data_IF_931778095948
#
_entry.id   IF_931778095948
#
_cell.length_a   1.000
_cell.length_b   1.000
_cell.length_c   1.000
_cell.angle_alpha   90.00
_cell.angle_beta   90.00
_cell.angle_gamma   90.00
#
_symmetry.space_group_name_H-M   'P 1'
#
loop_
_entity.id
_entity.type
_entity.pdbx_description
1 polymer ?
#
# COMPACT_ATOMS: atom_id res chain seq x y z
N UNK A 1 11.42 19.21 1.84
CA UNK A 1 10.50 18.70 3.17
C UNK A 1 10.25 17.43 3.23
N UNK A 2 10.77 16.59 3.93
CA UNK A 2 10.05 15.18 4.64
C UNK A 2 9.00 15.61 5.08
N UNK A 3 7.56 15.48 4.29
CA UNK A 3 6.55 15.55 4.90
C UNK A 3 6.15 14.08 5.36
N UNK A 4 5.49 13.96 6.57
CA UNK A 4 5.18 12.53 7.53
C UNK A 4 3.76 12.10 6.02
N UNK A 5 4.03 10.61 6.53
CA UNK A 5 2.93 9.89 5.95
C UNK A 5 1.68 10.18 6.45
N UNK A 6 1.61 10.22 7.67
CA UNK A 6 0.03 10.39 8.11
C UNK A 6 -0.42 11.87 7.39
N UNK A 7 0.45 12.70 7.37
CA UNK A 7 0.16 14.42 6.46
C UNK A 7 -0.01 13.95 5.05
N UNK A 8 0.59 12.88 4.45
CA UNK A 8 0.17 12.64 2.88
C UNK A 8 -0.73 12.36 2.62
N UNK A 9 -1.54 10.88 3.71
CA UNK A 9 -2.50 10.44 3.27
C UNK A 9 -3.42 11.13 3.76
N UNK A 10 -3.70 11.67 4.69
CA UNK A 10 -4.79 13.28 5.34
C UNK A 10 -4.88 14.18 3.75
N UNK A 11 -3.92 14.22 3.55
CA UNK A 11 -3.82 15.14 1.75
C UNK A 11 -4.55 14.55 0.88
N UNK A 12 -4.18 13.57 0.81
CA UNK A 12 -4.43 12.75 -0.59
C UNK A 12 -6.16 12.21 -0.32
N UNK A 13 -6.48 12.31 1.47
CA UNK A 13 -8.03 12.09 1.09
C UNK A 13 -9.06 13.29 1.30
N UNK A 14 -8.47 14.22 0.94
CA UNK A 14 -9.33 15.87 1.19
C UNK A 14 -10.03 15.78 -0.13
N UNK A 15 -9.39 14.92 -1.53
CA UNK A 15 -10.35 15.20 -2.98
C UNK A 15 -10.42 13.44 -3.69
N UNK A 16 -11.04 13.33 -4.56
CA UNK A 16 -11.30 11.99 -4.83
C UNK A 16 -9.91 11.70 -6.04
N UNK A 17 -9.64 13.11 -6.47
CA UNK A 17 -8.09 13.00 -7.08
C UNK A 17 -6.84 11.93 -6.25
N UNK A 18 -7.04 12.76 -4.80
CA UNK A 18 -5.55 11.97 -4.30
C UNK A 18 -6.27 10.62 -4.01
N UNK A 19 -7.40 10.31 -3.54
CA UNK A 19 -8.33 9.25 -2.97
C UNK A 19 -7.69 7.89 -4.19
N UNK A 20 -7.86 8.34 -5.65
CA UNK A 20 -7.94 7.90 -6.78
C UNK A 20 -6.17 7.03 -6.95
N UNK A 21 -5.59 8.42 -6.63
CA UNK A 21 -3.77 8.14 -6.61
C UNK A 21 -3.37 7.39 -5.41
N UNK A 22 -4.43 7.58 -4.08
CA UNK A 22 -3.56 6.12 -2.86
C UNK A 22 -4.22 4.93 -3.73
N UNK A 23 -5.50 4.94 -4.29
CA UNK A 23 -5.83 3.38 -4.82
C UNK A 23 -5.15 3.31 -6.02
N UNK A 24 -4.37 3.92 -6.82
CA UNK A 24 -3.41 3.33 -8.49
C UNK A 24 -1.75 2.80 -7.31
N UNK A 25 -1.46 3.50 -6.11
CA UNK A 25 -0.85 3.40 -5.66
C UNK A 25 -0.82 2.21 -5.12
N UNK A 26 -1.82 1.38 -4.48
CA UNK A 26 -2.25 0.22 -3.24
C UNK A 26 -2.43 -0.75 -4.52
N UNK A 27 -2.08 -0.67 -5.85
CA UNK A 27 -2.73 -2.35 -6.70
C UNK A 27 -0.96 -2.08 -6.93
N UNK A 28 -0.73 -1.22 -7.62
CA UNK A 28 1.27 -1.32 -7.68
C UNK A 28 1.87 -2.56 -6.44
N UNK A 29 1.42 -1.94 -5.17
CA UNK A 29 2.15 -2.94 -3.80
C UNK A 29 1.69 -3.69 -4.15
N UNK A 30 0.25 -4.06 -3.89
CA UNK A 30 -0.97 -6.10 -4.54
C UNK A 30 0.15 -6.18 -5.20
N UNK A 31 0.50 -5.58 -6.54
CA UNK A 31 1.85 -6.77 -7.38
C UNK A 31 2.96 -7.21 -6.77
N UNK A 32 3.76 -6.18 -5.96
CA UNK A 32 4.54 -6.81 -5.65
C UNK A 32 4.63 -7.73 -4.41
N UNK A 33 3.02 -7.78 -3.47
CA UNK A 33 3.24 -8.87 -2.85
C UNK A 33 2.60 -10.31 -3.56
N UNK A 34 1.72 -10.24 -4.62
CA UNK A 34 1.64 -11.48 -5.36
C UNK A 34 2.29 -11.94 -6.10
N UNK A 35 3.51 -11.06 -6.31
CA UNK A 35 5.05 -11.65 -7.13
C UNK A 35 5.39 -12.18 -6.26
N UNK A 36 5.99 -11.84 -4.89
CA UNK A 36 6.47 -12.01 -3.77
C UNK A 36 5.90 -13.88 -3.13
N UNK A 37 4.81 -13.28 -3.39
CA UNK A 37 3.98 -15.06 -2.47
C UNK A 37 4.76 -15.93 -3.84
N UNK A 38 4.46 -15.25 -5.10
CA UNK A 38 4.66 -16.42 -6.39
C UNK A 38 6.54 -17.12 -6.51
N UNK A 39 7.01 -15.59 -5.99
CA UNK A 39 8.83 -16.26 -6.27
C UNK A 39 8.86 -17.29 -4.99
N UNK A 40 8.16 -16.79 -3.93
CA UNK A 40 8.35 -18.15 -2.68
C UNK A 40 8.28 -19.10 -3.03
N UNK A 41 7.28 -19.83 -3.68
CA UNK A 41 6.50 -20.84 -3.68
C UNK A 41 7.40 -21.68 -5.23
N UNK A 42 8.38 -21.01 -6.08
CA UNK A 42 8.40 -21.41 -6.81
C UNK A 42 10.09 -21.87 -6.50
N UNK A 43 10.56 -21.12 -5.37
CA UNK A 43 11.92 -21.31 -4.80
C UNK A 43 11.67 -22.73 -3.82
N UNK A 44 10.62 -23.55 -3.90
CA UNK A 44 10.02 -24.50 -3.13
C UNK A 44 10.07 -25.10 -1.56
N UNK A 45 9.23 -25.78 -1.52
CA UNK A 45 8.78 -26.26 -0.42
C UNK A 45 9.47 -25.93 1.15
N UNK A 46 11.13 -25.88 0.65
CA UNK A 46 11.58 -25.63 2.12
C UNK A 46 11.89 -24.21 1.93
N UNK A 47 11.96 -23.50 1.30
CA UNK A 47 11.99 -21.95 1.26
C UNK A 47 10.64 -21.39 1.66
N UNK A 48 9.41 -21.78 1.61
CA UNK A 48 8.19 -21.10 1.91
C UNK A 48 8.29 -21.60 3.16
N UNK A 49 8.60 -22.88 3.75
CA UNK A 49 8.63 -22.97 4.78
C UNK A 49 9.36 -21.93 5.81
N UNK A 50 10.74 -21.87 5.58
CA UNK A 50 11.74 -20.78 6.26
C UNK A 50 11.12 -19.40 6.20
N UNK A 51 10.04 -19.04 5.63
CA UNK A 51 10.13 -17.56 5.29
C UNK A 51 8.19 -17.15 5.84
N UNK A 52 7.51 -18.76 6.10
CA UNK A 52 6.01 -18.97 6.73
C UNK A 52 5.94 -17.68 7.32
N UNK A 53 6.30 -17.07 8.23
CA UNK A 53 6.22 -15.41 9.01
C UNK A 53 6.04 -14.16 8.03
N UNK A 54 6.87 -14.06 7.48
CA UNK A 54 6.56 -13.59 5.97
C UNK A 54 5.81 -13.63 5.18
N UNK A 55 5.61 -14.91 5.13
CA UNK A 55 3.77 -15.08 4.32
C UNK A 55 3.26 -14.20 4.75
N UNK A 56 2.91 -14.96 6.17
CA UNK A 56 1.68 -14.29 6.69
C UNK A 56 1.59 -12.88 7.02
N UNK A 57 2.58 -12.38 7.22
CA UNK A 57 2.37 -10.64 7.21
C UNK A 57 2.02 -10.59 5.56
N UNK A 58 2.31 -10.62 4.70
CA UNK A 58 2.56 -10.88 3.25
C UNK A 58 0.66 -10.51 3.21
N UNK A 59 0.26 -11.83 3.19
CA UNK A 59 -1.14 -11.85 3.55
C UNK A 59 -2.29 -11.21 4.31
N UNK A 60 -1.51 -10.68 5.37
CA UNK A 60 -2.10 -9.66 6.47
C UNK A 60 -1.98 -8.08 5.39
N UNK A 61 -1.07 -7.89 4.23
CA UNK A 61 -0.55 -6.81 3.87
C UNK A 61 -2.01 -6.64 2.86
N UNK A 62 -2.02 -7.68 2.12
CA UNK A 62 -2.90 -8.11 0.83
C UNK A 62 -4.63 -8.00 1.54
N UNK A 63 -4.57 -8.64 2.82
CA UNK A 63 -5.82 -8.08 3.33
C UNK A 63 -6.29 -6.71 3.62
N UNK A 64 -5.11 -5.79 3.70
CA UNK A 64 -5.58 -4.61 3.90
C UNK A 64 -5.59 -3.28 2.73
N UNK A 65 -4.67 -3.82 1.36
CA UNK A 65 -5.03 -3.49 0.42
C UNK A 65 -6.32 -3.53 -0.57
N UNK A 66 -6.39 -4.77 -0.24
CA UNK A 66 -8.25 -5.59 -0.76
C UNK A 66 -9.10 -4.15 0.02
N UNK A 67 -8.83 -4.30 1.62
CA UNK A 67 -9.90 -2.84 2.28
C UNK A 67 -9.41 -1.46 1.40
N UNK A 68 -8.62 -1.07 1.30
CA UNK A 68 -8.15 0.67 0.45
C UNK A 68 -9.06 0.25 -0.56
N UNK A 69 -8.78 -0.65 -1.24
CA UNK A 69 -9.37 -0.39 -2.25
C UNK A 69 -10.67 -0.53 -2.55
N UNK A 70 -11.41 -1.53 -1.81
CA UNK A 70 -13.13 -1.57 -1.43
C UNK A 70 -13.43 -0.45 -0.77
N UNK A 71 -12.80 0.21 0.07
CA UNK A 71 -13.44 1.51 0.52
C UNK A 71 -13.31 2.72 -0.73
N UNK A 72 -12.17 2.38 -1.37
CA UNK A 72 -11.86 3.45 -2.85
C UNK A 72 -13.41 3.45 -3.31
N UNK A 73 -13.90 2.07 -3.77
CA UNK A 73 -14.86 1.95 -4.73
C UNK A 73 -16.05 2.19 -4.13
N UNK A 74 -16.30 1.69 -3.49
CA UNK A 74 -17.76 1.69 -2.43
C UNK A 74 -18.00 2.58 -1.30
N UNK A 75 -16.89 3.36 -0.74
CA UNK A 75 -16.71 3.87 0.07
C UNK A 75 -17.09 5.70 -0.20
N UNK A 76 -15.98 5.74 -0.89
CA UNK A 76 -15.68 6.82 -1.47
C UNK A 76 -16.23 7.23 -3.14
N UNK A 77 -16.91 5.87 -3.71
CA UNK A 77 -18.13 6.12 -5.11
C UNK A 77 -16.80 6.29 -5.96
N UNK A 78 -15.44 5.99 -5.63
CA UNK A 78 -14.70 6.55 -6.69
C UNK A 78 -14.33 5.57 -7.85
N UNK A 79 -14.85 4.28 -7.83
CA UNK A 79 -14.55 3.52 -8.87
C UNK A 79 -14.48 3.52 -10.10
N UNK A 80 -15.47 4.25 -10.96
CA UNK A 80 -15.43 5.28 -12.07
C UNK A 80 -14.90 6.29 -12.27
N UNK A 81 -14.00 6.67 -11.29
CA UNK A 81 -13.44 8.15 -11.20
C UNK A 81 -12.76 8.70 -12.93
N UNK A 82 -13.89 10.00 -13.20
CA UNK A 82 -13.23 10.72 -13.81
C UNK A 82 -12.54 11.84 -13.81
N UNK A 83 -11.19 12.53 -14.09
CA UNK A 83 -10.90 13.67 -13.73
C UNK A 83 -11.61 15.10 -13.85
N UNK A 84 -11.82 14.94 -14.56
CA UNK A 84 -12.71 16.24 -15.42
C UNK A 84 -13.97 16.66 -14.55
N UNK A 85 -14.35 15.28 -13.60
CA UNK A 85 -15.79 15.09 -12.95
C UNK A 85 -15.51 15.14 -11.93
N UNK A 86 -14.69 14.56 -11.28
CA UNK A 86 -14.35 14.05 -10.34
C UNK A 86 -13.13 14.58 -9.32
N UNK A 87 -12.05 15.20 -10.20
CA UNK A 87 -11.42 15.57 -9.05
C UNK A 87 -11.06 16.62 -7.55
N UNK A 88 -12.37 17.60 -8.00
CA UNK A 88 -12.72 18.02 -6.66
C UNK A 88 -13.65 17.63 -5.57
N UNK A 89 -13.97 16.72 -5.94
CA UNK A 89 -15.36 16.18 -5.10
C UNK A 89 -14.83 15.65 -3.58
N UNK A 90 -15.36 16.42 -2.68
CA UNK A 90 -15.00 15.72 -1.48
C UNK A 90 -15.65 14.21 -0.97
N UNK A 91 -14.64 13.42 -0.73
CA UNK A 91 -15.06 12.52 0.07
C UNK A 91 -15.88 12.27 1.24
N UNK A 92 -16.73 10.96 1.24
CA UNK A 92 -17.65 11.50 2.82
C UNK A 92 -16.48 11.37 4.05
N UNK A 93 -16.51 12.19 4.93
CA UNK A 93 -15.94 12.02 6.26
C UNK A 93 -15.64 10.39 6.67
N UNK A 94 -17.29 9.05 6.46
CA UNK A 94 -16.57 7.91 6.71
C UNK A 94 -15.60 7.29 5.51
N UNK A 95 -15.62 7.66 4.56
CA UNK A 95 -14.52 6.83 3.66
C UNK A 95 -13.49 7.66 4.05
N UNK A 96 -12.66 9.28 4.27
CA UNK A 96 -11.98 9.46 4.39
C UNK A 96 -11.30 9.14 6.31
N UNK A 97 -12.12 8.47 6.93
CA UNK A 97 -11.59 8.14 8.19
C UNK A 97 -11.50 6.60 8.18
N UNK A 98 -12.08 5.68 7.08
CA UNK A 98 -11.77 4.13 6.50
C UNK A 98 -10.39 4.46 6.05
N UNK A 99 -10.05 4.79 5.05
CA UNK A 99 -9.15 4.99 4.30
C UNK A 99 -7.84 5.26 5.28
N UNK A 100 -7.84 6.81 5.89
CA UNK A 100 -6.77 7.45 6.55
C UNK A 100 -5.96 5.62 7.81
N UNK A 101 -7.17 5.26 8.55
CA UNK A 101 -7.19 3.87 9.51
C UNK A 101 -6.65 2.89 8.45
N UNK A 102 -6.71 2.34 7.39
CA UNK A 102 -6.24 1.22 6.82
C UNK A 102 -4.95 1.62 6.26
N UNK A 103 -4.28 3.06 5.80
CA UNK A 103 -3.47 3.50 5.23
C UNK A 103 -2.45 3.18 6.42
N UNK A 104 -2.59 3.64 7.89
CA UNK A 104 -1.53 3.72 9.07
C UNK A 104 -1.64 2.15 9.22
N UNK A 105 -2.57 1.29 8.83
CA UNK A 105 -2.29 -0.12 9.53
C UNK A 105 -1.31 -0.79 8.52
N UNK A 106 -1.74 -0.53 7.05
CA UNK A 106 -0.69 -1.10 5.85
C UNK A 106 0.90 -0.31 6.18
N UNK A 107 0.93 0.66 6.61
CA UNK A 107 2.24 1.41 7.01
C UNK A 107 2.98 -0.13 8.03
N UNK A 108 2.14 0.33 9.31
CA UNK A 108 2.86 -0.16 10.35
C UNK A 108 3.12 -2.18 10.23
N UNK A 109 1.83 -2.66 9.25
CA UNK A 109 2.56 -3.66 9.16
C UNK A 109 3.83 -4.02 8.07
N UNK A 110 3.87 -3.37 6.52
CA UNK A 110 5.04 -2.59 6.09
C UNK A 110 6.41 -2.07 7.07
N UNK A 111 6.69 -1.47 7.73
CA UNK A 111 7.50 -1.59 8.63
C UNK A 111 7.76 -2.95 9.28
N UNK A 112 7.05 -3.29 9.73
CA UNK A 112 7.50 -4.47 10.86
C UNK A 112 7.69 -5.98 10.06
N UNK A 113 7.36 -6.07 8.73
CA UNK A 113 7.32 -6.91 8.17
C UNK A 113 8.92 -6.57 7.32
N UNK A 114 8.80 -5.41 6.90
CA UNK A 114 10.37 -4.69 6.79
C UNK A 114 11.28 -5.48 8.03
N UNK A 115 11.10 -4.96 9.24
CA UNK A 115 12.05 -5.62 10.32
C UNK A 115 12.03 -7.06 10.56
N UNK A 116 11.13 -7.78 10.48
CA UNK A 116 11.13 -9.13 10.04
C UNK A 116 11.99 -9.59 8.99
N UNK A 117 11.66 -9.06 7.92
CA UNK A 117 12.91 -9.56 6.47
C UNK A 117 14.32 -9.36 7.58
N UNK A 118 14.98 -8.11 7.75
CA UNK A 118 16.07 -7.58 8.26
C UNK A 118 16.52 -8.61 9.11
N UNK A 119 15.81 -9.31 10.12
CA UNK A 119 16.46 -10.49 11.20
C UNK A 119 16.55 -11.89 10.17
N UNK A 120 16.00 -11.69 9.53
CA UNK A 120 16.42 -13.27 8.77
C UNK A 120 17.89 -13.55 8.05
N UNK A 121 18.55 -14.83 8.90
CA UNK A 121 20.08 -15.22 8.33
C UNK A 121 19.87 -16.52 7.29
N UNK A 122 20.76 -16.35 6.65
CA UNK A 122 21.17 -17.42 5.84
C UNK A 122 20.24 -18.17 4.86
N UNK A 123 19.70 -17.15 4.16
CA UNK A 123 18.87 -17.28 3.01
C UNK A 123 19.25 -17.79 1.88
N UNK A 124 18.54 -18.83 1.03
CA UNK A 124 19.43 -18.95 -0.12
C UNK A 124 19.02 -18.08 -1.03
N UNK A 125 19.65 -18.03 -2.13
CA UNK A 125 19.50 -16.93 -3.05
C UNK A 125 18.22 -16.24 -4.00
N UNK A 126 17.99 -17.76 -3.81
CA UNK A 126 16.36 -17.59 -4.03
C UNK A 126 15.78 -16.56 -3.32
N UNK A 127 15.55 -17.34 -1.97
CA UNK A 127 14.89 -16.37 -1.26
C UNK A 127 15.43 -14.82 -0.71
N UNK A 128 16.32 -14.28 -1.13
CA UNK A 128 17.06 -13.46 -0.76
C UNK A 128 16.50 -12.75 -2.30
N UNK A 129 16.43 -13.02 -3.17
CA UNK A 129 15.90 -12.07 -4.48
C UNK A 129 14.55 -11.88 -3.89
N UNK A 130 13.62 -12.49 -3.48
CA UNK A 130 12.40 -12.37 -3.52
C UNK A 130 11.94 -11.59 -2.67
N UNK A 131 12.87 -11.65 -1.26
CA UNK A 131 12.80 -10.66 -0.01
C UNK A 131 13.47 -9.50 -0.65
N UNK A 132 14.52 -9.39 -1.16
CA UNK A 132 14.89 -7.80 -1.38
C UNK A 132 13.48 -7.11 -2.50
N UNK A 133 12.98 -7.86 -3.16
CA UNK A 133 11.94 -7.37 -4.15
C UNK A 133 10.73 -6.46 -3.31
N UNK A 134 10.65 -7.61 -2.48
CA UNK A 134 9.63 -6.94 -1.18
C UNK A 134 9.78 -6.17 -0.40
N UNK A 135 10.74 -6.03 -0.03
CA UNK A 135 11.83 -4.80 1.04
C UNK A 135 11.74 -3.75 -0.14
N UNK A 136 12.32 -3.13 -1.39
CA UNK A 136 12.31 -2.37 -2.29
C UNK A 136 10.84 -1.70 -2.44
N UNK A 137 10.25 -3.04 -2.67
CA UNK A 137 8.52 -2.29 -2.54
C UNK A 137 7.83 -1.63 -1.37
N UNK A 138 8.05 -2.11 -0.32
CA UNK A 138 7.32 -1.75 1.40
C UNK A 138 7.88 0.08 0.99
N UNK A 139 9.57 -0.22 1.00
CA UNK A 139 10.19 1.10 1.29
C UNK A 139 10.12 2.16 0.40
N UNK A 140 9.12 2.36 -0.62
CA UNK A 140 9.07 3.17 -1.69
C UNK A 140 7.29 3.07 -1.39
N UNK A 141 6.59 3.06 -0.64
CA UNK A 141 5.21 3.17 -0.30
C UNK A 141 5.32 4.77 0.35
N UNK A 142 5.70 4.80 1.57
CA UNK A 142 5.77 6.45 1.66
C UNK A 142 5.80 7.20 0.67
N UNK A 143 7.13 7.13 -0.21
CA UNK A 143 7.08 8.35 -1.30
C UNK A 143 6.11 8.37 -1.87
N UNK A 144 5.73 7.11 -2.66
CA UNK A 144 4.51 7.00 -3.34
C UNK A 144 3.01 8.45 -2.73
N UNK A 145 3.01 7.36 -1.82
CA UNK A 145 1.52 8.09 -0.78
C UNK A 145 1.99 9.65 -0.51
N UNK A 146 3.37 9.90 -0.82
CA UNK A 146 3.70 12.08 -0.90
C UNK A 146 3.55 12.20 -1.51
N UNK A 147 3.47 11.28 -2.70
CA UNK A 147 3.12 11.93 -4.09
C UNK A 147 1.88 12.51 -4.27
N UNK A 148 0.87 11.39 -4.00
CA UNK A 148 -0.94 11.59 -3.76
C UNK A 148 -0.86 13.12 -2.66
N UNK A 149 -0.35 12.54 -1.78
CA UNK A 149 -0.59 14.29 -1.26
C UNK A 149 -0.50 15.17 -1.46
N UNK A 150 0.14 15.46 -1.96
CA UNK A 150 0.94 16.72 -2.91
C UNK A 150 0.23 16.99 -4.10
N UNK A 151 -0.36 15.69 -4.56
CA UNK A 151 -1.34 15.80 -5.93
C UNK A 151 -2.37 16.38 -5.34
N UNK A 152 -3.37 15.71 -4.38
CA UNK A 152 -4.39 16.47 -4.24
C UNK A 152 -4.07 18.03 -3.53
N UNK A 153 -3.48 18.35 -2.98
CA UNK A 153 -2.71 19.87 -2.31
C UNK A 153 -2.88 20.66 -3.70
N UNK A 154 -2.73 20.73 -4.75
CA UNK A 154 -2.77 20.94 -6.18
C UNK A 154 -3.87 21.64 -6.65
N UNK A 155 -5.21 20.64 -6.40
CA UNK A 155 -6.56 20.67 -6.56
C UNK A 155 -7.03 20.30 -5.27
N UNK A 156 -7.94 21.72 -5.22
CA UNK A 156 -8.58 22.26 -4.24
C UNK A 156 -9.66 21.76 -4.11
N UNK A 157 -10.51 20.86 -2.56
CA UNK A 157 -11.45 20.08 -3.13
C UNK A 157 -12.62 21.43 -2.88
N UNK A 158 -13.52 21.46 -3.95
CA UNK A 158 -14.99 22.05 -3.59
C UNK A 158 -16.10 21.71 -2.70
#
# INVERSE_FOLDING_TARGET
DKVSYTHSVASATENLLGVNCIADVIYDVEDTFAEFIYKVEVCGEKTLDSLSTIVDDVDELVAITIKIIDYNDKECNNAAYKEDEDAQKKPSLSCKAKLIRQMERLRSYAEETNENISMLENMNSCATMALVDLQLGLRKLPELVNTCGKLAEKVPSN
#
